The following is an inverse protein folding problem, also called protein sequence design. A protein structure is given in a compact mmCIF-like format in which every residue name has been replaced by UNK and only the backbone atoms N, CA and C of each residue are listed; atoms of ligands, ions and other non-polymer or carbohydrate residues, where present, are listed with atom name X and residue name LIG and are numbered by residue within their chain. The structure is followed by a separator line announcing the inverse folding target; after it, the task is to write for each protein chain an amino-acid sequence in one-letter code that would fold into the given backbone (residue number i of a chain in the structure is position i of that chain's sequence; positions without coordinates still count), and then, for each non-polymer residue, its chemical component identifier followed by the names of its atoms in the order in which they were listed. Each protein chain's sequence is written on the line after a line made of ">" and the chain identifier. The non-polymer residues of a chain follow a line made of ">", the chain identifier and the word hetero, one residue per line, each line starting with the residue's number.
data_IF_840829525589
#
_entry.id   IF_840829525589
#
_cell.length_a   1.000
_cell.length_b   1.000
_cell.length_c   1.000
_cell.angle_alpha   90.00
_cell.angle_beta   90.00
_cell.angle_gamma   90.00
#
_symmetry.space_group_name_H-M   'P 1'
#
loop_
_entity.id
_entity.type
_entity.pdbx_description
1 polymer ?
#
# COMPACT_ATOMS: atom_id res chain seq x y z
N UNK A 1 -4.88 -8.08 5.16
CA UNK A 1 -3.57 -7.62 4.35
C UNK A 1 -2.60 -6.29 4.78
N UNK A 2 -1.22 -6.21 5.00
CA UNK A 2 -0.86 -4.91 5.13
C UNK A 2 -1.27 -4.08 4.97
N UNK A 3 -1.08 -3.68 3.63
CA UNK A 3 -1.54 -2.29 2.98
C UNK A 3 -2.68 -1.67 3.73
N UNK A 4 -4.20 -2.42 3.41
CA UNK A 4 -5.49 -1.54 4.18
C UNK A 4 -4.89 -1.11 6.09
N UNK A 5 -3.83 -1.84 6.59
CA UNK A 5 -3.50 -1.70 7.93
C UNK A 5 -2.78 -0.55 7.83
N UNK A 6 -2.26 -0.57 7.06
CA UNK A 6 -1.20 0.88 6.71
C UNK A 6 -1.57 2.23 6.63
N UNK A 7 -3.01 1.68 5.67
CA UNK A 7 -3.69 2.78 4.80
C UNK A 7 -4.53 3.39 6.53
N UNK A 8 -4.92 2.77 6.87
CA UNK A 8 -6.04 3.21 8.22
C UNK A 8 -4.83 3.69 8.97
N UNK A 9 -3.76 2.98 9.39
CA UNK A 9 -2.48 4.08 10.65
C UNK A 9 -2.51 5.13 9.83
N UNK A 10 -2.47 5.47 8.66
CA UNK A 10 -2.22 6.66 8.32
C UNK A 10 -3.14 7.71 7.66
N UNK A 11 -4.78 7.01 8.45
CA UNK A 11 -5.86 8.06 8.35
C UNK A 11 -6.22 8.44 7.29
N UNK A 12 -6.04 7.48 5.99
CA UNK A 12 -6.23 7.91 4.61
C UNK A 12 -7.31 6.81 4.23
N UNK A 13 -8.44 7.52 3.36
CA UNK A 13 -9.24 7.09 2.69
C UNK A 13 -8.59 6.02 1.39
N UNK A 14 -8.93 4.75 0.66
CA UNK A 14 -8.88 4.50 -0.60
C UNK A 14 -8.68 5.41 -1.56
N UNK A 15 -9.34 6.42 -1.77
CA UNK A 15 -9.43 7.39 -2.52
C UNK A 15 -7.99 8.74 -2.32
N UNK A 16 -7.78 8.55 -0.75
CA UNK A 16 -7.07 10.03 -0.57
C UNK A 16 -5.55 9.20 -1.06
N UNK A 17 -5.43 7.69 -0.82
CA UNK A 17 -4.47 7.05 -0.69
C UNK A 17 -3.73 6.93 -2.68
N UNK A 18 -4.84 6.98 -3.47
CA UNK A 18 -4.95 6.93 -4.46
C UNK A 18 -4.46 7.82 -5.35
N UNK A 19 -4.81 9.44 -4.62
CA UNK A 19 -4.26 10.75 -5.58
C UNK A 19 -2.87 10.89 -4.63
N UNK A 20 -2.12 10.75 -3.29
CA UNK A 20 -1.26 10.85 -3.14
C UNK A 20 -0.36 10.00 -3.35
N UNK A 21 -0.58 8.40 -3.65
CA UNK A 21 0.38 7.91 -4.12
C UNK A 21 0.31 8.19 -5.45
N UNK A 22 -0.79 8.27 -7.01
CA UNK A 22 0.11 8.56 -7.95
C UNK A 22 -0.64 7.61 -8.50
N UNK A 23 -1.40 6.42 -7.89
CA UNK A 23 -1.95 5.08 -8.25
C UNK A 23 -3.11 4.73 -8.53
N UNK A 24 -4.11 3.99 -9.33
CA UNK A 24 -5.24 4.05 -9.87
C UNK A 24 -5.93 3.62 -8.55
N UNK A 25 -6.99 3.84 -8.36
CA UNK A 25 -8.24 3.74 -7.36
C UNK A 25 -8.13 2.16 -7.49
N UNK A 26 -8.37 1.42 -8.44
CA UNK A 26 -9.14 0.48 -8.76
C UNK A 26 -7.66 -0.39 -7.91
N UNK A 27 -6.51 -0.19 -8.92
CA UNK A 27 -5.53 -1.31 -8.62
C UNK A 27 -5.12 -0.89 -6.51
N UNK A 28 -5.56 0.26 -5.58
CA UNK A 28 -5.29 0.07 -4.29
C UNK A 28 -6.49 -1.11 -4.27
N UNK A 29 -7.85 -1.19 -4.13
CA UNK A 29 -8.88 -1.32 -4.02
C UNK A 29 -8.59 -2.86 -3.92
N UNK A 30 -8.40 -3.41 -5.31
CA UNK A 30 -8.13 -4.87 -5.79
C UNK A 30 -6.89 -5.34 -4.93
N UNK A 31 -5.84 -4.71 -4.52
CA UNK A 31 -4.31 -5.12 -3.74
C UNK A 31 -5.07 -5.21 -1.91
N UNK A 32 -5.94 -4.14 -1.70
CA UNK A 32 -6.64 -4.45 -0.71
C UNK A 32 -7.27 -5.74 -0.64
N UNK A 33 -8.11 -6.20 -1.53
CA UNK A 33 -9.28 -7.49 -1.69
C UNK A 33 -8.79 -8.65 -1.86
N UNK A 34 -7.13 -8.79 -1.59
CA UNK A 34 -6.72 -9.81 -2.70
C UNK A 34 -6.98 -9.71 -4.16
N UNK A 35 -7.41 -9.57 -4.37
CA UNK A 35 -7.92 -9.70 -5.62
C UNK A 35 -6.17 -9.56 -7.07
N UNK A 36 -5.57 -8.58 -6.31
CA UNK A 36 -3.98 -8.82 -7.39
C UNK A 36 -3.21 -9.19 -5.61
N UNK A 37 -2.02 -10.18 -6.12
CA UNK A 37 -1.16 -10.32 -5.44
C UNK A 37 0.13 -9.22 -5.07
N UNK A 38 0.05 -9.03 -3.74
CA UNK A 38 1.12 -7.84 -3.84
C UNK A 38 2.57 -7.88 -3.92
N UNK A 39 2.87 -9.45 -4.21
CA UNK A 39 3.98 -9.50 -4.35
C UNK A 39 4.28 -9.55 -5.91
N UNK A 40 3.38 -9.28 -6.24
CA UNK A 40 3.28 -9.17 -7.93
C UNK A 40 3.25 -7.56 -8.14
N UNK A 41 3.04 -6.93 -7.04
CA UNK A 41 3.55 -4.96 -7.39
C UNK A 41 4.54 -4.79 -7.85
N UNK A 42 4.61 -4.09 -8.60
CA UNK A 42 5.76 -3.61 -9.49
C UNK A 42 6.22 -3.02 -8.22
N UNK A 43 7.64 -2.91 -7.85
CA UNK A 43 8.54 -2.03 -7.30
C UNK A 43 8.56 -0.51 -7.33
N UNK A 44 8.08 -0.02 -8.37
CA UNK A 44 7.56 1.67 -8.74
C UNK A 44 6.65 2.04 -7.75
N UNK A 45 5.37 1.23 -7.99
CA UNK A 45 4.50 1.53 -7.48
C UNK A 45 4.38 1.10 -6.11
N UNK A 46 4.75 -0.06 -5.61
CA UNK A 46 5.39 -0.33 -3.80
C UNK A 46 6.23 1.19 -3.35
N UNK A 47 7.00 1.82 -3.85
CA UNK A 47 7.54 2.90 -3.71
C UNK A 47 6.42 4.26 -3.49
N UNK A 48 5.86 4.10 -4.55
CA UNK A 48 4.98 5.04 -4.49
C UNK A 48 3.97 5.07 -3.46
N UNK A 49 3.30 3.80 -3.36
CA UNK A 49 2.44 3.76 -1.72
C UNK A 49 3.66 4.19 -0.63
N UNK A 50 4.03 3.38 -0.31
CA UNK A 50 4.77 3.22 0.84
C UNK A 50 5.52 5.20 1.08
N UNK A 51 6.04 5.73 0.29
CA UNK A 51 5.90 7.37 0.34
C UNK A 51 4.68 7.87 0.69
N UNK A 52 3.28 7.73 0.22
CA UNK A 52 2.73 8.22 0.57
C UNK A 52 2.13 8.28 1.86
N UNK A 53 1.98 7.03 2.20
CA UNK A 53 1.85 6.04 3.30
C UNK A 53 2.62 7.46 4.62
N UNK A 54 3.67 7.01 4.25
CA UNK A 54 4.90 7.28 5.31
C UNK A 54 5.04 9.21 5.38
N UNK A 55 4.41 10.03 4.57
CA UNK A 55 4.51 11.37 4.31
C UNK A 55 3.17 11.93 5.16
N UNK A 56 2.12 10.66 5.60
CA UNK A 56 1.26 11.65 6.36
C UNK A 56 1.77 11.84 7.90
N UNK A 57 2.68 11.27 8.34
CA UNK A 57 3.96 11.39 9.81
C UNK A 57 2.90 10.97 10.20
N UNK A 58 1.94 9.70 10.20
CA UNK A 58 0.90 8.60 11.44
C UNK A 58 1.99 7.42 11.37
N UNK A 59 2.67 6.95 10.41
CA UNK A 59 3.13 5.44 9.90
C UNK A 59 4.31 5.52 9.08
N UNK A 60 5.44 4.58 9.16
CA UNK A 60 6.80 4.79 8.41
C UNK A 60 6.23 3.01 7.43
N UNK A 61 6.51 3.52 5.88
CA UNK A 61 6.30 2.71 5.91
C UNK A 61 7.51 2.46 4.64
N UNK A 62 8.02 1.53 4.18
CA UNK A 62 9.20 1.12 2.98
C UNK A 62 8.73 -0.09 2.24
N UNK A 63 8.99 0.24 0.90
CA UNK A 63 8.62 -0.54 -0.16
C UNK A 63 8.55 -1.93 0.39
N UNK A 64 9.72 -2.34 0.90
CA UNK A 64 9.81 -3.83 0.73
C UNK A 64 8.44 -4.16 2.37
N UNK A 65 7.93 -3.06 2.76
CA UNK A 65 7.08 -3.95 4.11
C UNK A 65 5.95 -4.12 3.34
N UNK A 66 5.31 -3.35 2.02
CA UNK A 66 4.09 -3.76 0.98
C UNK A 66 4.60 -5.17 0.49
N UNK A 67 5.58 -5.36 0.12
CA UNK A 67 6.30 -6.63 -0.85
C UNK A 67 6.22 -7.75 0.19
N UNK A 68 6.48 -7.86 1.03
CA UNK A 68 6.74 -8.75 1.99
C UNK A 68 5.77 -8.92 2.77
N UNK A 69 4.23 -8.39 2.54
CA UNK A 69 2.91 -8.73 3.01
C UNK A 69 2.44 -9.73 3.07
N UNK A 70 2.31 -10.76 4.25
CA UNK A 70 2.04 -12.03 3.99
C UNK A 70 2.83 -12.79 4.63
N UNK A 71 3.93 -12.57 4.18
CA UNK A 71 5.23 -13.33 4.16
C UNK A 71 4.71 -14.65 4.53
N UNK A 72 4.74 -14.23 4.47
CA UNK A 72 4.80 -14.61 4.47
C UNK A 72 4.68 -15.53 4.85
N UNK A 73 4.59 -16.38 4.85
CA UNK A 73 4.45 -16.97 4.71
C UNK A 73 5.52 -18.12 5.12
N UNK A 74 5.53 -17.77 4.84
CA UNK A 74 6.21 -18.09 4.71
C UNK A 74 6.03 -19.19 5.22
#
# INVERSE_FOLDING_TARGET
>A
MKLQEYRLKAGLTQTQLSKAAGVPLAAITKYEQGQRDVNGMALKTAVKIAAALTQTGNVIVFAHDLLEDEGGAE
#
